data_IF_635478502404
#
_entry.id   IF_635478502404
#
_cell.length_a   1.000
_cell.length_b   1.000
_cell.length_c   1.000
_cell.angle_alpha   90.00
_cell.angle_beta   90.00
_cell.angle_gamma   90.00
#
_symmetry.space_group_name_H-M   'P 1'
#
loop_
_entity.id
_entity.type
_entity.pdbx_description
1 polymer ?
#
# COMPACT_ATOMS: atom_id res chain seq x y z
N UNK A 1 1.61 9.85 40.79
CA UNK A 1 0.84 10.66 39.36
C UNK A 1 2.26 9.65 38.22
N UNK A 2 1.58 9.34 36.95
CA UNK A 2 1.94 8.11 36.15
C UNK A 2 3.45 9.38 35.95
N UNK A 3 4.36 8.49 34.94
CA UNK A 3 5.05 8.69 33.95
C UNK A 3 5.47 8.68 32.91
N UNK A 4 4.86 9.03 32.01
CA UNK A 4 4.56 8.65 30.38
C UNK A 4 5.66 8.95 29.61
N UNK A 5 6.79 7.94 28.84
CA UNK A 5 7.94 8.07 27.85
C UNK A 5 6.82 7.87 26.61
N UNK A 6 6.70 8.81 25.23
CA UNK A 6 5.85 9.30 24.23
C UNK A 6 6.83 9.43 23.37
N UNK A 7 6.27 8.61 22.21
CA UNK A 7 7.19 9.48 21.06
C UNK A 7 6.05 10.23 20.27
N UNK A 8 6.91 11.64 19.96
CA UNK A 8 6.77 12.61 19.55
C UNK A 8 6.14 12.92 18.37
N UNK A 9 6.10 12.00 17.38
CA UNK A 9 5.55 12.06 16.30
C UNK A 9 3.75 11.21 16.22
N UNK A 10 3.49 10.90 17.47
CA UNK A 10 2.24 10.25 17.45
C UNK A 10 1.17 12.13 17.44
N UNK A 11 0.32 11.67 16.55
CA UNK A 11 -0.25 13.04 16.17
C UNK A 11 -1.23 12.97 17.32
N UNK A 12 -1.93 14.23 17.77
CA UNK A 12 -2.74 14.89 18.34
C UNK A 12 -2.56 14.31 20.23
N UNK A 13 -1.76 13.43 20.26
CA UNK A 13 -1.51 13.27 21.89
C UNK A 13 -1.01 13.97 23.05
N UNK A 14 -0.38 14.70 22.45
CA UNK A 14 0.15 15.90 23.95
C UNK A 14 -0.44 16.29 24.69
N UNK A 15 -2.10 17.22 24.20
CA UNK A 15 -2.11 17.86 25.50
C UNK A 15 -3.33 16.77 25.84
N UNK A 16 -3.57 15.84 25.54
CA UNK A 16 -4.61 14.54 25.92
C UNK A 16 -3.96 14.03 27.01
N UNK A 17 -2.51 13.31 26.51
CA UNK A 17 -1.96 12.64 27.54
C UNK A 17 -1.63 13.38 28.67
N UNK A 18 -1.34 14.70 28.92
CA UNK A 18 -1.04 15.52 30.33
C UNK A 18 -1.92 15.45 30.87
N UNK A 19 -3.55 14.37 30.57
CA UNK A 19 -4.47 14.27 31.69
C UNK A 19 -3.89 13.03 32.53
N UNK A 20 -3.20 12.08 31.87
CA UNK A 20 -2.77 10.71 32.74
C UNK A 20 -1.76 11.32 33.42
N UNK A 21 -0.84 12.13 33.23
CA UNK A 21 0.71 12.12 34.16
C UNK A 21 2.00 13.33 34.05
N UNK A 22 3.01 12.89 34.36
CA UNK A 22 3.94 13.48 33.39
C UNK A 22 4.49 12.98 32.04
N UNK A 23 4.63 13.65 31.19
CA UNK A 23 4.90 13.62 30.17
C UNK A 23 6.32 14.12 29.41
N UNK A 24 6.68 12.80 28.97
CA UNK A 24 8.27 13.15 28.47
C UNK A 24 8.31 12.99 26.39
N UNK A 25 8.36 13.56 25.38
CA UNK A 25 8.08 13.14 24.68
C UNK A 25 9.47 13.25 23.85
N UNK A 26 9.83 12.35 22.95
CA UNK A 26 11.25 11.95 22.31
C UNK A 26 10.68 11.54 20.89
N UNK A 27 11.96 11.57 20.25
CA UNK A 27 11.63 11.02 18.77
C UNK A 27 11.55 9.34 19.03
N UNK A 28 10.74 8.71 18.56
CA UNK A 28 10.34 7.36 19.00
C UNK A 28 12.46 6.26 18.72
N UNK A 29 12.40 6.88 17.43
CA UNK A 29 14.15 6.09 16.98
C UNK A 29 15.09 6.49 18.01
N UNK A 30 15.03 7.60 18.55
CA UNK A 30 15.95 7.93 19.72
C UNK A 30 15.92 7.94 20.98
N UNK A 31 14.46 6.99 21.40
CA UNK A 31 14.13 6.59 22.74
C UNK A 31 15.03 5.58 23.28
N UNK A 32 15.82 6.11 24.46
CA UNK A 32 16.70 5.04 24.94
C UNK A 32 16.74 4.47 26.49
N UNK A 33 17.20 3.44 26.89
CA UNK A 33 17.00 2.39 27.92
C UNK A 33 17.31 3.83 29.52
N UNK A 34 18.11 4.58 28.82
CA UNK A 34 17.48 5.74 30.22
C UNK A 34 16.80 6.65 30.07
N UNK A 35 16.08 6.79 29.11
CA UNK A 35 15.04 7.94 29.19
C UNK A 35 13.38 6.45 29.54
N UNK A 36 13.83 5.91 29.62
CA UNK A 36 12.62 4.90 30.34
C UNK A 36 12.49 4.51 31.15
N UNK A 37 14.23 4.55 32.15
CA UNK A 37 14.54 3.70 32.98
C UNK A 37 13.08 3.99 34.25
N UNK A 38 12.52 5.42 34.38
CA UNK A 38 12.05 5.74 35.44
C UNK A 38 10.48 5.67 35.05
N UNK A 39 9.85 5.46 34.11
CA UNK A 39 8.95 5.48 33.17
C UNK A 39 7.49 4.61 33.90
N UNK A 40 6.49 4.40 34.09
CA UNK A 40 5.58 3.79 33.97
C UNK A 40 4.82 2.99 33.05
N UNK A 41 4.91 3.87 31.78
CA UNK A 41 4.46 3.73 30.20
C UNK A 41 5.10 4.09 29.61
N UNK A 42 5.27 3.28 28.22
CA UNK A 42 5.86 3.66 26.80
C UNK A 42 5.12 3.59 25.93
N UNK A 43 4.40 4.75 25.59
CA UNK A 43 3.86 4.78 23.95
C UNK A 43 4.34 5.37 22.99
N UNK A 44 4.57 4.45 22.37
CA UNK A 44 5.82 4.15 20.82
C UNK A 44 4.93 4.00 19.50
N UNK A 45 5.56 4.44 18.37
CA UNK A 45 4.92 3.30 16.68
C UNK A 45 6.17 2.60 16.49
N UNK A 46 6.05 2.54 15.23
CA UNK A 46 6.61 1.26 14.84
C UNK A 46 8.49 1.44 14.52
N UNK A 47 8.77 2.78 15.17
CA UNK A 47 10.39 3.20 14.89
C UNK A 47 10.95 2.77 15.95
N UNK A 48 9.98 2.62 17.76
CA UNK A 48 11.02 2.19 18.72
C UNK A 48 11.16 0.72 18.44
N UNK A 49 12.14 -0.10 18.84
CA UNK A 49 12.78 -1.54 19.13
C UNK A 49 12.24 -1.54 20.58
N UNK A 50 11.34 -2.26 20.59
CA UNK A 50 10.67 -2.68 22.25
C UNK A 50 11.43 -3.66 22.58
N UNK A 51 12.29 -4.04 23.06
CA UNK A 51 13.04 -5.09 23.58
C UNK A 51 13.76 -5.19 25.14
N UNK A 52 14.52 -5.93 25.03
CA UNK A 52 15.37 -6.15 26.37
C UNK A 52 15.91 -5.19 26.52
N UNK A 53 16.99 -4.91 25.35
CA UNK A 53 18.18 -4.15 25.46
C UNK A 53 17.76 -2.50 25.78
N UNK A 54 16.14 -2.22 25.31
CA UNK A 54 15.52 -0.97 25.90
C UNK A 54 15.13 -1.36 27.13
N UNK A 55 14.12 -2.27 28.08
CA UNK A 55 13.37 -2.61 28.69
C UNK A 55 13.99 -2.68 30.18
N UNK A 56 15.07 -3.36 29.77
CA UNK A 56 15.83 -4.49 31.02
C UNK A 56 16.26 -3.26 32.16
N UNK A 57 15.63 -3.63 33.45
CA UNK A 57 15.95 -2.59 34.75
C UNK A 57 15.08 -1.38 34.69
N UNK A 58 14.27 -0.69 33.43
CA UNK A 58 13.36 0.01 33.74
C UNK A 58 12.06 -1.01 34.63
N UNK A 59 11.48 0.57 35.36
CA UNK A 59 10.28 0.53 35.83
C UNK A 59 9.04 0.40 35.08
N UNK A 60 8.99 0.16 33.69
CA UNK A 60 7.82 0.15 32.75
C UNK A 60 6.44 -0.78 32.97
N UNK A 61 5.44 -0.38 33.44
CA UNK A 61 4.36 -1.60 33.27
C UNK A 61 3.61 -1.79 32.72
N UNK A 62 3.51 -0.80 31.33
CA UNK A 62 2.95 -0.75 30.07
C UNK A 62 3.45 -0.70 28.83
N UNK A 63 3.51 -1.04 27.72
CA UNK A 63 3.61 -0.65 26.47
C UNK A 63 2.68 -0.66 25.83
N UNK A 64 2.19 0.67 25.26
CA UNK A 64 1.53 0.78 24.27
C UNK A 64 1.83 1.38 22.50
N UNK A 65 1.57 0.24 21.98
CA UNK A 65 1.75 1.09 20.37
C UNK A 65 0.73 2.15 19.91
N UNK A 66 0.29 3.35 19.42
CA UNK A 66 -0.43 3.35 19.07
C UNK A 66 -0.47 2.95 17.34
N UNK A 67 -0.31 1.63 16.33
CA UNK A 67 -0.22 1.35 15.15
C UNK A 67 -0.86 0.31 15.80
N UNK A 68 -1.94 -0.56 14.40
CA UNK A 68 -1.83 -1.82 14.54
C UNK A 68 -1.00 -3.14 14.37
N UNK A 69 -0.03 -2.96 13.76
CA UNK A 69 1.10 -3.25 13.54
C UNK A 69 1.99 -3.65 14.49
N UNK A 70 2.84 -4.58 15.20
CA UNK A 70 3.25 -4.44 16.44
C UNK A 70 4.79 -5.63 16.38
N UNK A 71 5.46 -5.76 15.14
CA UNK A 71 6.32 -6.56 14.94
C UNK A 71 8.02 -5.72 15.66
N UNK A 72 7.74 -4.40 16.00
CA UNK A 72 8.78 -4.04 16.48
C UNK A 72 8.52 -3.87 18.38
N UNK A 73 7.96 -5.25 18.63
CA UNK A 73 7.61 -5.26 20.48
C UNK A 73 8.02 -6.95 20.07
N UNK A 74 8.98 -7.05 21.39
CA UNK A 74 9.10 -8.42 21.98
C UNK A 74 8.34 -9.07 22.51
N UNK A 75 7.40 -9.68 22.42
CA UNK A 75 6.39 -10.16 22.97
C UNK A 75 6.61 -11.31 24.19
N UNK A 76 7.86 -11.74 23.41
CA UNK A 76 7.87 -13.04 24.75
C UNK A 76 8.81 -12.33 26.15
N UNK A 77 9.64 -11.09 25.24
CA UNK A 77 10.31 -10.56 26.88
C UNK A 77 9.30 -10.09 27.37
N UNK A 78 8.47 -9.52 26.68
CA UNK A 78 7.38 -8.78 27.86
C UNK A 78 6.78 -9.74 28.73
N UNK A 79 6.56 -10.82 27.98
CA UNK A 79 5.91 -11.59 28.83
C UNK A 79 6.67 -12.58 29.89
N UNK A 80 7.71 -12.16 29.86
CA UNK A 80 9.05 -12.90 30.77
C UNK A 80 9.03 -12.17 31.77
N UNK A 81 9.07 -10.63 31.87
CA UNK A 81 8.94 -9.82 32.50
C UNK A 81 7.76 -9.11 33.20
N UNK A 82 6.83 -9.44 32.96
CA UNK A 82 5.09 -9.32 33.40
C UNK A 82 4.73 -8.12 32.82
N UNK A 83 5.56 -7.25 31.71
CA UNK A 83 5.14 -6.22 31.59
C UNK A 83 3.94 -6.06 30.43
N UNK A 84 2.53 -5.55 30.88
CA UNK A 84 1.75 -5.46 29.68
C UNK A 84 1.76 -4.66 28.50
N UNK A 85 1.23 -5.25 27.58
CA UNK A 85 1.17 -4.37 25.95
C UNK A 85 -0.02 -4.50 25.52
N UNK A 86 0.17 -3.04 24.76
CA UNK A 86 -1.21 -3.01 23.94
C UNK A 86 -1.01 -2.61 22.48
N UNK A 87 -1.35 -3.03 21.33
CA UNK A 87 -1.79 -1.98 20.38
C UNK A 87 -3.35 -1.70 19.70
N UNK A 88 -3.29 -0.88 18.78
CA UNK A 88 -4.63 0.06 18.53
C UNK A 88 -5.15 -1.09 17.22
N UNK A 89 -6.36 -1.91 17.27
CA UNK A 89 -6.68 -3.21 16.33
C UNK A 89 -7.42 -2.22 15.93
N UNK A 90 -7.45 -1.96 14.21
CA UNK A 90 -8.56 -1.88 13.58
C UNK A 90 -8.90 0.19 13.54
N UNK A 91 -7.97 0.60 14.39
CA UNK A 91 -7.73 2.29 14.51
C UNK A 91 -8.05 2.61 12.84
N UNK A 92 -6.97 2.48 12.02
CA UNK A 92 -6.75 2.83 10.68
C UNK A 92 -7.57 2.07 9.16
N UNK A 93 -8.51 1.19 9.98
CA UNK A 93 -9.41 0.01 9.47
C UNK A 93 -9.91 0.78 7.64
N UNK A 94 -10.74 1.69 8.33
CA UNK A 94 -11.50 2.96 7.16
C UNK A 94 -10.90 3.18 6.27
N UNK A 95 -9.51 3.69 6.70
CA UNK A 95 -8.53 4.16 5.75
C UNK A 95 -7.74 3.05 4.80
N UNK A 96 -7.83 2.24 5.15
CA UNK A 96 -7.41 1.15 4.12
C UNK A 96 -8.50 0.57 3.16
N UNK A 97 -9.81 0.92 3.27
CA UNK A 97 -10.62 0.17 2.97
C UNK A 97 -11.15 1.56 1.95
N UNK A 98 -11.11 2.62 2.33
CA UNK A 98 -10.97 3.82 1.33
C UNK A 98 -10.17 3.93 0.27
N UNK A 99 -9.06 3.37 0.95
CA UNK A 99 -7.65 3.15 -0.32
C UNK A 99 -7.97 2.00 -1.53
N UNK A 100 -8.40 0.91 -1.11
CA UNK A 100 -9.13 -0.51 -1.86
C UNK A 100 -10.48 -0.18 -2.69
N UNK A 101 -11.57 0.63 -1.97
CA UNK A 101 -12.11 1.34 -2.89
C UNK A 101 -12.04 2.10 -4.20
N UNK A 102 -11.20 3.46 -3.45
CA UNK A 102 -10.85 4.19 -4.48
C UNK A 102 -9.91 3.20 -6.07
N UNK A 103 -9.01 2.65 -5.02
CA UNK A 103 -8.16 1.94 -6.32
C UNK A 103 -8.99 1.40 -6.95
N UNK A 104 -10.11 1.01 -6.73
CA UNK A 104 -11.39 -0.27 -7.69
C UNK A 104 -11.61 0.63 -8.70
N UNK A 105 -12.32 1.89 -8.21
CA UNK A 105 -12.99 2.62 -8.94
C UNK A 105 -11.88 3.31 -10.50
N UNK A 106 -10.58 3.66 -9.57
CA UNK A 106 -9.40 3.96 -10.44
C UNK A 106 -9.33 2.85 -11.90
N UNK A 107 -9.12 1.37 -11.46
CA UNK A 107 -9.08 0.22 -11.91
C UNK A 107 -10.55 0.22 -13.05
N UNK A 108 -11.20 0.24 -12.14
CA UNK A 108 -12.75 0.53 -13.27
C UNK A 108 -12.66 1.48 -14.40
N UNK A 109 -12.26 2.75 -14.26
CA UNK A 109 -12.39 3.52 -14.71
C UNK A 109 -11.39 3.62 -16.05
N UNK A 110 -10.35 3.04 -15.76
CA UNK A 110 -8.86 2.71 -16.52
C UNK A 110 -9.51 0.98 -17.51
N UNK A 111 -10.50 0.87 -17.34
CA UNK A 111 -10.80 -0.53 -18.23
C UNK A 111 -10.72 -1.99 -17.62
N UNK A 112 -9.85 -1.73 -16.40
CA UNK A 112 -9.67 -2.85 -16.06
C UNK A 112 -10.40 -4.14 -16.02
N UNK A 113 -11.76 -4.28 -15.54
CA UNK A 113 -12.52 -5.31 -15.77
C UNK A 113 -13.43 -5.74 -16.82
N UNK A 114 -13.34 -4.11 -17.91
CA UNK A 114 -13.51 -4.62 -19.78
C UNK A 114 -13.39 -5.88 -20.13
N UNK A 115 -14.58 -6.74 -20.74
CA UNK A 115 -14.27 -8.08 -21.73
C UNK A 115 -13.26 -7.73 -23.16
N UNK A 116 -12.03 -7.88 -23.33
CA UNK A 116 -11.42 -7.73 -24.49
C UNK A 116 -10.29 -6.84 -24.51
N UNK A 117 -10.32 -5.82 -23.64
CA UNK A 117 -9.08 -5.08 -23.87
C UNK A 117 -7.87 -4.99 -22.70
N UNK A 118 -6.84 -5.02 -22.93
CA UNK A 118 -5.58 -4.61 -22.27
C UNK A 118 -5.78 -3.28 -21.58
N UNK A 119 -5.73 -3.07 -20.08
CA UNK A 119 -5.42 -1.99 -19.15
C UNK A 119 -4.54 -0.58 -20.23
N UNK A 120 -4.91 -0.09 -20.61
CA UNK A 120 -4.49 1.45 -20.82
C UNK A 120 -3.60 2.01 -19.78
N UNK A 121 -2.02 1.57 -19.88
CA UNK A 121 -1.33 2.64 -18.93
C UNK A 121 -0.77 3.56 -20.30
N UNK A 122 -1.39 4.79 -19.79
CA UNK A 122 -1.55 5.90 -20.49
C UNK A 122 0.17 6.78 -20.33
N UNK A 123 1.24 6.01 -19.77
CA UNK A 123 2.42 6.16 -19.84
C UNK A 123 3.53 5.40 -20.60
N UNK A 124 3.07 4.22 -21.63
CA UNK A 124 4.17 3.83 -22.35
C UNK A 124 4.74 4.56 -24.06
N UNK A 125 4.09 5.80 -23.72
CA UNK A 125 4.22 6.50 -24.88
C UNK A 125 5.63 8.04 -24.28
N UNK A 126 5.63 7.94 -22.80
CA UNK A 126 6.24 8.82 -21.87
C UNK A 126 7.82 7.84 -22.15
N UNK A 127 7.66 6.65 -22.04
CA UNK A 127 8.82 5.60 -21.14
C UNK A 127 9.87 5.37 -22.78
N UNK A 128 8.74 5.27 -23.93
CA UNK A 128 9.69 5.12 -25.28
C UNK A 128 10.55 6.03 -25.29
N UNK A 129 10.32 7.54 -24.97
CA UNK A 129 10.73 8.96 -25.12
C UNK A 129 11.86 8.97 -24.08
N UNK A 130 11.98 8.46 -23.41
CA UNK A 130 12.80 8.27 -21.67
C UNK A 130 14.24 7.53 -21.82
N UNK A 131 13.83 6.75 -22.50
CA UNK A 131 14.95 5.37 -23.09
C UNK A 131 15.59 5.79 -24.17
N UNK A 132 15.29 6.58 -25.20
CA UNK A 132 16.28 7.65 -25.88
C UNK A 132 16.64 8.14 -25.64
N UNK A 133 16.58 9.24 -24.85
CA UNK A 133 17.18 9.86 -23.77
C UNK A 133 18.58 9.62 -22.92
N UNK A 134 18.37 8.55 -22.41
CA UNK A 134 19.18 7.80 -21.48
C UNK A 134 20.08 6.93 -22.22
N UNK A 135 19.98 6.19 -23.60
CA UNK A 135 20.43 5.54 -24.02
C UNK A 135 21.80 6.40 -25.31
N UNK A 136 21.55 7.85 -24.87
CA UNK A 136 22.54 8.73 -25.47
C UNK A 136 23.74 9.10 -24.84
N UNK A 137 23.89 9.24 -23.04
CA UNK A 137 24.41 9.36 -22.20
C UNK A 137 25.45 8.33 -21.62
N UNK A 138 24.96 7.40 -21.71
CA UNK A 138 26.49 6.23 -21.61
C UNK A 138 27.33 6.19 -23.11
N UNK A 139 26.91 6.97 -23.83
CA UNK A 139 27.95 6.78 -24.82
C UNK A 139 29.29 8.03 -24.39
N UNK A 140 29.15 9.24 -23.19
CA UNK A 140 29.43 10.05 -22.85
C UNK A 140 30.92 9.65 -22.53
N UNK A 141 31.40 8.52 -21.69
CA UNK A 141 31.95 8.12 -20.56
C UNK A 141 33.17 7.16 -21.26
N UNK A 142 33.16 6.89 -22.52
CA UNK A 142 34.57 5.97 -23.27
C UNK A 142 34.80 6.53 -23.99
N UNK A 143 35.86 8.06 -23.96
CA UNK A 143 36.85 7.90 -25.25
C UNK A 143 37.94 8.48 -24.24
N UNK A 144 38.94 7.95 -23.50
CA UNK A 144 40.62 7.96 -23.36
C UNK A 144 41.39 6.99 -22.89
N UNK A 145 41.73 6.20 -24.18
CA UNK A 145 43.26 5.79 -24.39
C UNK A 145 43.54 5.50 -25.68
N UNK A 146 44.73 6.22 -26.00
CA UNK A 146 46.07 5.81 -27.09
C UNK A 146 45.59 5.03 -28.16
N UNK A 147 45.85 5.06 -29.14
CA UNK A 147 46.76 5.47 -30.00
C UNK A 147 46.83 3.64 -30.82
N UNK A 148 47.18 3.01 -31.85
CA UNK A 148 47.97 2.81 -32.49
C UNK A 148 47.46 2.12 -34.09
N UNK A 149 47.73 2.26 -35.36
CA UNK A 149 47.73 2.18 -36.64
C UNK A 149 47.27 0.73 -37.38
N UNK A 150 46.94 0.53 -38.01
CA UNK A 150 47.36 0.59 -39.14
C UNK A 150 46.14 -0.28 -40.52
N UNK A 151 45.69 0.27 -41.66
CA UNK A 151 45.39 -0.25 -43.24
C UNK A 151 44.19 -1.35 -42.94
N UNK A 152 43.51 -0.27 -43.88
CA UNK A 152 42.84 -1.16 -44.93
C UNK A 152 43.51 -1.89 -46.04
N UNK A 153 42.93 -2.90 -46.87
CA UNK A 153 41.71 -2.84 -47.64
C UNK A 153 40.62 -3.65 -48.34
N UNK A 154 39.48 -3.18 -48.94
CA UNK A 154 38.56 -3.25 -49.71
C UNK A 154 38.16 -4.69 -50.10
N UNK A 155 37.25 -4.21 -50.97
CA UNK A 155 36.30 -5.29 -51.68
C UNK A 155 35.99 -6.81 -51.53
N UNK A 156 34.47 -7.25 -51.87
CA UNK A 156 33.72 -7.37 -52.71
C UNK A 156 32.48 -7.36 -52.78
N UNK A 157 32.20 -7.09 -54.05
CA UNK A 157 30.20 -7.65 -54.36
C UNK A 157 29.89 -8.75 -54.32
N UNK A 158 29.19 -8.60 -53.99
CA UNK A 158 27.46 -9.80 -54.79
C UNK A 158 26.31 -10.31 -54.27
N UNK A 159 25.35 -10.05 -54.08
CA UNK A 159 24.13 -10.19 -54.69
C UNK A 159 23.62 -11.82 -54.43
N UNK A 160 22.55 -11.88 -53.91
CA UNK A 160 21.72 -12.85 -53.74
C UNK A 160 20.27 -12.46 -52.97
N UNK A 161 19.06 -12.37 -54.29
CA UNK A 161 17.86 -12.01 -54.20
C UNK A 161 17.49 -13.40 -53.12
N UNK A 162 16.23 -12.85 -51.90
CA UNK A 162 15.15 -13.49 -51.62
C UNK A 162 13.98 -12.75 -51.83
N UNK A 163 12.61 -13.54 -52.03
CA UNK A 163 11.42 -12.95 -52.32
C UNK A 163 10.59 -12.19 -51.51
N UNK A 164 10.15 -11.15 -51.72
CA UNK A 164 8.81 -10.52 -51.19
C UNK A 164 7.90 -11.68 -50.86
N UNK A 165 7.33 -11.20 -49.78
CA UNK A 165 5.95 -11.72 -49.37
C UNK A 165 5.53 -12.05 -48.01
N UNK A 166 4.46 -11.29 -47.69
CA UNK A 166 3.61 -11.21 -46.44
C UNK A 166 4.17 -10.18 -44.97
N UNK A 167 3.48 -8.68 -45.72
CA UNK A 167 3.14 -7.57 -45.19
C UNK A 167 1.99 -8.20 -44.82
N UNK A 168 1.45 -8.80 -43.78
CA UNK A 168 0.75 -8.86 -42.56
C UNK A 168 -0.04 -7.10 -42.61
N UNK A 169 -0.61 -6.19 -43.03
CA UNK A 169 -1.33 -5.16 -42.55
C UNK A 169 -2.42 -5.34 -42.08
N UNK A 170 -2.02 -5.47 -40.47
CA UNK A 170 -3.21 -5.56 -39.90
C UNK A 170 -3.35 -3.80 -39.54
N UNK A 171 -4.92 -3.76 -40.43
CA UNK A 171 -5.02 -2.43 -40.11
C UNK A 171 -5.11 -2.13 -38.86
N UNK A 172 -4.48 -0.96 -38.10
CA UNK A 172 -4.81 -0.15 -37.07
C UNK A 172 -6.30 0.33 -37.33
N UNK A 173 -7.12 -0.29 -37.24
CA UNK A 173 -8.80 0.91 -37.68
C UNK A 173 -9.30 1.01 -36.28
N UNK A 174 -9.24 2.27 -36.23
CA UNK A 174 -10.19 3.51 -35.67
C UNK A 174 -9.19 3.64 -34.04
N UNK A 175 -8.95 4.84 -34.12
CA UNK A 175 -8.62 5.60 -32.86
C UNK A 175 -9.75 5.45 -31.94
N UNK A 176 -9.41 5.36 -30.85
CA UNK A 176 -11.08 5.00 -30.36
C UNK A 176 -11.47 6.68 -30.02
N UNK A 177 -12.42 7.26 -30.30
CA UNK A 177 -12.70 8.03 -29.62
C UNK A 177 -13.43 8.08 -28.38
N UNK A 178 -12.45 9.13 -27.36
CA UNK A 178 -13.30 9.12 -26.39
C UNK A 178 -14.51 10.22 -25.58
N UNK A 179 -15.58 10.29 -26.49
CA UNK A 179 -16.32 11.00 -26.61
C UNK A 179 -17.71 10.28 -27.44
N UNK A 180 -17.43 9.16 -27.87
CA UNK A 180 -18.63 8.65 -28.39
C UNK A 180 -19.01 7.32 -27.88
N UNK A 181 -19.03 6.71 -26.50
CA UNK A 181 -19.24 6.12 -25.79
C UNK A 181 -19.35 6.60 -24.32
N UNK A 182 -20.39 6.71 -23.75
CA UNK A 182 -20.82 6.66 -22.35
C UNK A 182 -20.73 5.28 -21.28
N UNK A 183 -19.39 4.92 -21.28
CA UNK A 183 -19.05 3.58 -20.22
C UNK A 183 -18.72 4.76 -18.74
N UNK A 184 -19.39 4.73 -17.80
CA UNK A 184 -19.72 5.09 -17.02
C UNK A 184 -19.09 3.79 -16.14
N UNK A 185 -17.52 3.88 -15.42
CA UNK A 185 -17.23 2.38 -14.60
C UNK A 185 -18.54 2.86 -13.71
N UNK A 186 -18.07 1.30 -12.85
CA UNK A 186 -19.23 0.63 -11.76
C UNK A 186 -18.38 -0.47 -11.34
N UNK A 187 -18.70 -0.85 -10.04
CA UNK A 187 -18.38 -1.62 -9.10
C UNK A 187 -19.20 -2.67 -8.81
N UNK A 188 -20.70 -2.13 -9.12
CA UNK A 188 -21.53 -3.02 -8.88
C UNK A 188 -21.66 -4.25 -9.96
N UNK A 189 -21.52 -5.39 -9.09
CA UNK A 189 -21.55 -6.80 -9.76
C UNK A 189 -20.23 -7.51 -9.89
N UNK A 190 -19.11 -6.39 -9.45
CA UNK A 190 -17.81 -7.00 -9.15
C UNK A 190 -17.84 -8.18 -8.12
N UNK A 191 -17.21 -9.20 -8.50
CA UNK A 191 -16.55 -10.46 -7.14
C UNK A 191 -15.36 -9.74 -6.68
N UNK A 192 -15.00 -9.63 -5.67
CA UNK A 192 -14.00 -9.25 -4.70
C UNK A 192 -13.85 -10.22 -3.49
N UNK A 193 -12.50 -10.58 -4.11
CA UNK A 193 -12.38 -11.76 -2.75
C UNK A 193 -11.36 -11.31 -2.06
N UNK A 194 -11.41 -11.45 -0.45
CA UNK A 194 -10.75 -10.65 0.68
C UNK A 194 -10.19 -11.92 1.35
N UNK A 195 -8.75 -11.84 1.29
CA UNK A 195 -7.86 -12.64 2.19
C UNK A 195 -7.76 -11.71 3.20
N UNK A 196 -7.89 -12.64 4.61
CA UNK A 196 -8.04 -11.91 5.89
C UNK A 196 -8.74 -11.04 6.30
N UNK A 197 -9.99 -11.58 7.06
CA UNK A 197 -11.18 -10.78 7.49
C UNK A 197 -10.93 -10.43 9.07
N UNK A 198 -10.01 -9.70 9.26
CA UNK A 198 -9.79 -9.07 10.27
C UNK A 198 -10.56 -7.96 10.11
N UNK A 199 -9.77 -6.83 11.52
CA UNK A 199 -10.89 -5.35 11.16
C UNK A 199 -10.47 -4.65 10.16
N UNK A 200 -9.42 -4.87 9.11
CA UNK A 200 -8.99 -3.90 7.97
C UNK A 200 -10.29 -5.28 6.66
N UNK A 201 -9.91 -6.16 6.83
CA UNK A 201 -10.56 -7.20 6.29
C UNK A 201 -12.21 -6.88 5.63
N UNK A 202 -12.34 -6.83 7.51
CA UNK A 202 -14.08 -6.04 7.25
C UNK A 202 -14.46 -5.32 6.94
N UNK A 203 -13.69 -4.16 7.35
CA UNK A 203 -14.21 -2.67 7.33
C UNK A 203 -13.68 -2.67 5.40
N UNK A 204 -13.26 -3.24 4.80
CA UNK A 204 -12.81 -3.59 2.84
C UNK A 204 -14.24 -4.31 2.33
N UNK A 205 -14.97 -5.50 3.14
CA UNK A 205 -15.72 -5.86 2.72
C UNK A 205 -16.75 -5.27 2.70
N UNK A 206 -17.42 -4.22 4.10
CA UNK A 206 -18.30 -3.86 4.18
C UNK A 206 -18.41 -2.42 2.87
N UNK A 207 -17.29 -2.02 2.75
CA UNK A 207 -17.63 -0.43 1.86
C UNK A 207 -17.62 -1.27 0.53
N UNK A 208 -17.27 -2.40 0.20
CA UNK A 208 -17.14 -2.90 -1.23
C UNK A 208 -18.64 -3.62 -1.35
N UNK A 209 -19.16 -3.97 -0.50
CA UNK A 209 -20.95 -4.69 -0.76
C UNK A 209 -21.61 -3.48 -0.43
N UNK A 210 -21.17 -2.37 0.23
CA UNK A 210 -22.09 -0.88 -0.01
C UNK A 210 -22.16 -0.23 -1.63
N UNK A 211 -21.08 -0.96 -2.66
CA UNK A 211 -20.72 -0.25 -3.76
C UNK A 211 -21.06 -1.31 -4.08
N UNK A 212 -21.90 -2.58 -3.97
CA UNK A 212 -22.87 -3.14 -4.61
C UNK A 212 -22.10 -4.62 -5.09
N UNK A 213 -20.77 -4.66 -4.87
CA UNK A 213 -20.02 -5.75 -4.78
C UNK A 213 -20.26 -7.22 -4.50
N UNK A 214 -20.01 -8.24 -5.40
CA UNK A 214 -20.29 -9.39 -4.43
C UNK A 214 -18.66 -9.87 -3.71
N UNK A 215 -19.38 -10.24 -2.49
CA UNK A 215 -17.42 -9.78 -1.83
C UNK A 215 -17.56 -11.30 -1.17
N UNK A 216 -16.59 -12.29 -1.30
CA UNK A 216 -16.23 -13.80 -1.15
C UNK A 216 -14.52 -13.36 -0.05
N UNK A 217 -15.54 -13.58 1.20
CA UNK A 217 -14.45 -14.13 2.48
C UNK A 217 -13.63 -14.72 2.92
N UNK A 218 -12.17 -14.89 2.81
CA UNK A 218 -11.77 -16.10 3.31
C UNK A 218 -10.39 -15.93 4.14
N UNK A 219 -10.61 -17.00 5.24
CA UNK A 219 -9.89 -16.56 6.84
C UNK A 219 -10.21 -17.73 6.96
N UNK A 220 -9.43 -18.57 6.76
CA UNK A 220 -9.68 -20.20 7.39
C UNK A 220 -9.44 -20.38 9.13
N UNK A 221 -8.64 -19.49 9.37
CA UNK A 221 -8.30 -19.44 11.13
C UNK A 221 -9.11 -19.00 11.93
N UNK A 222 -10.40 -17.97 11.01
CA UNK A 222 -11.73 -17.63 11.23
C UNK A 222 -12.77 -18.44 10.81
N UNK A 223 -12.74 -19.64 10.04
CA UNK A 223 -13.79 -20.54 9.26
C UNK A 223 -14.37 -19.82 8.54
N UNK A 224 -14.54 -18.64 8.01
CA UNK A 224 -14.85 -18.21 6.73
C UNK A 224 -15.47 -18.74 5.54
N UNK A 225 -16.24 -18.69 4.66
CA UNK A 225 -16.93 -19.91 3.90
C UNK A 225 -15.84 -20.26 2.89
N UNK A 226 -15.07 -19.53 2.30
CA UNK A 226 -14.43 -19.40 1.08
C UNK A 226 -12.66 -19.81 1.08
N UNK A 227 -12.37 -20.43 0.31
CA UNK A 227 -11.16 -20.97 -0.12
C UNK A 227 -10.12 -19.94 -1.10
N UNK A 228 -8.78 -19.93 -0.74
CA UNK A 228 -8.24 -19.40 -2.01
C UNK A 228 -8.34 -19.87 -3.77
N UNK A 229 -8.98 -21.09 -3.48
CA UNK A 229 -9.30 -21.71 -4.77
C UNK A 229 -10.79 -21.02 -5.39
N UNK A 230 -11.69 -20.69 -4.29
CA UNK A 230 -12.81 -20.25 -5.01
C UNK A 230 -12.60 -18.93 -5.64
N UNK A 231 -11.54 -18.13 -4.45
CA UNK A 231 -11.21 -17.45 -5.09
C UNK A 231 -10.43 -17.02 -5.61
N UNK A 232 -9.87 -17.65 -6.33
CA UNK A 232 -9.13 -18.04 -7.92
C UNK A 232 -10.05 -17.93 -9.13
N UNK A 233 -10.98 -18.99 -8.52
CA UNK A 233 -11.95 -19.36 -9.46
C UNK A 233 -13.18 -18.15 -9.65
N UNK A 234 -13.26 -17.41 -9.10
CA UNK A 234 -14.80 -16.39 -8.68
C UNK A 234 -14.60 -15.11 -8.79
N UNK A 235 -13.48 -14.90 -8.25
CA UNK A 235 -13.29 -12.80 -7.96
C UNK A 235 -12.15 -12.74 -9.44
N UNK A 236 -12.90 -11.56 -9.31
CA UNK A 236 -12.49 -10.29 -10.31
C UNK A 236 -11.66 -9.79 -10.10
N UNK A 237 -11.45 -9.13 -8.68
CA UNK A 237 -10.65 -8.29 -8.22
C UNK A 237 -9.82 -8.89 -6.56
N UNK A 238 -8.45 -9.74 -6.62
CA UNK A 238 -8.49 -10.17 -5.02
C UNK A 238 -7.77 -8.92 -4.12
N UNK A 239 -7.59 -9.02 -2.70
CA UNK A 239 -7.40 -7.95 -1.83
C UNK A 239 -6.41 -8.48 -0.54
N UNK A 240 -5.48 -8.68 -0.46
CA UNK A 240 -4.78 -9.15 0.80
C UNK A 240 -4.97 -8.10 2.33
N UNK A 241 -5.54 -9.10 3.48
CA UNK A 241 -5.42 -8.44 4.08
C UNK A 241 -4.77 -8.88 5.62
N UNK A 242 -4.34 -9.81 5.19
CA UNK A 242 -3.67 -10.70 6.24
C UNK A 242 -2.00 -10.08 7.33
N UNK A 243 -2.37 -10.34 8.75
CA UNK A 243 -0.89 -10.64 8.77
C UNK A 243 0.63 -11.57 8.22
N UNK A 244 1.64 -11.01 8.25
CA UNK A 244 2.75 -11.84 7.80
C UNK A 244 2.69 -13.15 9.03
N UNK A 245 2.70 -14.52 8.14
CA UNK A 245 3.41 -15.30 9.81
C UNK A 245 3.64 -16.43 8.44
N UNK A 246 4.98 -17.02 8.98
CA UNK A 246 6.23 -18.11 8.20
C UNK A 246 6.12 -18.89 8.59
N UNK A 247 5.31 -19.41 9.33
CA UNK A 247 5.19 -21.14 10.00
C UNK A 247 3.74 -21.43 9.93
N UNK A 248 2.98 -22.76 10.18
CA UNK A 248 2.28 -23.04 10.29
C UNK A 248 1.05 -23.41 8.98
N UNK A 249 -0.24 -24.18 9.56
CA UNK A 249 -0.59 -24.64 7.90
C UNK A 249 -1.10 -23.61 7.46
N UNK A 250 -1.68 -22.31 7.76
CA UNK A 250 -2.11 -20.87 7.56
C UNK A 250 -0.97 -20.04 7.38
N UNK A 251 0.36 -20.51 6.65
CA UNK A 251 1.40 -19.42 6.83
C UNK A 251 1.00 -18.38 5.77
N UNK A 252 1.38 -17.03 5.76
CA UNK A 252 0.87 -15.88 4.96
C UNK A 252 2.38 -15.17 4.30
N UNK A 253 3.22 -15.93 4.48
CA UNK A 253 4.50 -15.48 3.95
C UNK A 253 4.61 -16.12 2.05
N UNK A 254 4.90 -14.85 1.30
CA UNK A 254 4.67 -15.86 0.21
C UNK A 254 2.73 -16.00 -0.55
N UNK A 255 2.28 -16.08 0.33
CA UNK A 255 0.81 -16.43 0.65
C UNK A 255 0.49 -16.41 -1.31
N UNK A 256 0.76 -15.10 -2.28
CA UNK A 256 0.36 -14.67 -3.19
C UNK A 256 2.11 -15.40 -4.43
N UNK A 257 1.80 -16.26 -4.29
CA UNK A 257 3.22 -16.90 -4.93
C UNK A 257 2.99 -16.65 -6.27
N UNK A 258 3.99 -17.76 -7.01
CA UNK A 258 3.66 -18.19 -8.79
C UNK A 258 2.36 -19.54 -9.29
N UNK A 259 2.43 -20.67 -8.19
CA UNK A 259 1.01 -20.79 -8.46
C UNK A 259 -0.05 -20.54 -7.48
N UNK A 260 -0.43 -19.57 -6.80
CA UNK A 260 -1.47 -18.89 -6.75
C UNK A 260 -2.06 -18.33 -8.09
N UNK A 261 -1.26 -17.16 -8.56
CA UNK A 261 -1.08 -16.87 -9.68
C UNK A 261 -1.63 -17.12 -11.27
N UNK A 262 -1.10 -18.72 -11.73
CA UNK A 262 -1.00 -19.48 -12.28
C UNK A 262 -2.68 -20.26 -12.27
N UNK A 263 -3.02 -20.16 -11.21
CA UNK A 263 -4.57 -20.41 -11.06
C UNK A 263 -6.08 -19.58 -10.90
N UNK A 264 -5.63 -18.63 -11.17
CA UNK A 264 -6.25 -17.38 -11.15
C UNK A 264 -6.93 -17.74 -12.87
N UNK A 265 -8.39 -17.29 -12.58
CA UNK A 265 -9.20 -17.53 -13.77
C UNK A 265 -9.93 -16.87 -14.23
N UNK A 266 -10.25 -16.07 -13.25
CA UNK A 266 -11.34 -14.24 -13.60
C UNK A 266 -10.19 -13.15 -13.35
N UNK A 267 -9.74 -13.30 -12.47
CA UNK A 267 -8.66 -11.93 -11.43
C UNK A 267 -8.19 -11.44 -12.36
N UNK A 268 -8.20 -9.76 -12.53
CA UNK A 268 -7.98 -8.80 -12.93
C UNK A 268 -7.22 -7.79 -12.51
N UNK A 269 -7.64 -7.98 -11.12
CA UNK A 269 -6.99 -6.96 -9.97
C UNK A 269 -6.43 -7.59 -9.07
N UNK A 270 -5.33 -7.36 -8.48
CA UNK A 270 -4.78 -7.99 -7.41
C UNK A 270 -4.39 -6.92 -6.21
N UNK A 271 -4.60 -6.56 -4.96
CA UNK A 271 -4.27 -5.77 -4.25
C UNK A 271 -3.14 -6.34 -2.89
N UNK A 272 -2.18 -5.82 -2.98
CA UNK A 272 -1.36 -5.92 -1.60
C UNK A 272 -1.42 -4.80 -1.03
N UNK A 273 -2.28 -4.58 0.46
CA UNK A 273 -2.26 -3.37 1.60
C UNK A 273 -2.13 -4.37 2.85
N UNK A 274 -1.52 -5.61 2.83
CA UNK A 274 -1.44 -6.38 3.96
C UNK A 274 0.23 -6.35 4.96
N UNK A 275 1.16 -6.71 4.36
CA UNK A 275 2.78 -6.90 4.50
C UNK A 275 2.83 -7.01 3.04
N UNK A 276 4.71 -6.49 2.55
CA UNK A 276 4.97 -6.90 1.35
C UNK A 276 5.12 -8.22 1.14
N UNK A 277 5.77 -9.27 2.30
CA UNK A 277 6.03 -10.23 2.14
C UNK A 277 5.17 -11.80 2.33
N UNK A 278 3.84 -10.98 2.41
CA UNK A 278 2.56 -11.66 1.90
C UNK A 278 2.65 -11.58 0.11
N UNK A 279 3.06 -11.63 -0.46
CA UNK A 279 3.19 -11.64 -2.20
C UNK A 279 4.91 -11.82 -2.55
N UNK A 280 4.69 -12.56 -3.38
CA UNK A 280 6.34 -12.80 -4.06
C UNK A 280 6.23 -11.79 -4.84
N UNK A 281 6.98 -10.95 -5.23
CA UNK A 281 7.22 -9.30 -5.86
C UNK A 281 7.56 -10.30 -7.00
N UNK A 282 8.33 -11.05 -7.58
CA UNK A 282 8.56 -11.79 -8.95
C UNK A 282 7.50 -12.63 -9.71
N UNK A 283 6.88 -13.04 -8.40
CA UNK A 283 5.26 -13.93 -8.91
C UNK A 283 4.64 -12.61 -9.11
N UNK A 284 4.76 -11.27 -8.68
CA UNK A 284 3.15 -10.31 -9.54
C UNK A 284 3.95 -9.95 -10.46
N UNK A 285 5.20 -9.51 -10.75
CA UNK A 285 5.46 -9.13 -12.14
C UNK A 285 5.58 -9.60 -13.09
N UNK A 286 5.51 -11.10 -12.80
CA UNK A 286 5.03 -12.11 -13.92
C UNK A 286 3.29 -11.95 -14.30
N UNK A 287 3.22 -12.18 -13.11
CA UNK A 287 1.03 -12.34 -13.25
C UNK A 287 0.98 -11.12 -14.60
N UNK A 288 1.47 -9.97 -13.84
CA UNK A 288 1.42 -9.10 -15.14
C UNK A 288 1.67 -8.81 -16.27
N UNK A 289 3.00 -9.47 -16.78
CA UNK A 289 3.85 -9.88 -18.10
C UNK A 289 2.90 -10.68 -18.95
N UNK A 290 2.29 -11.42 -17.68
CA UNK A 290 1.66 -12.46 -18.87
C UNK A 290 0.23 -12.52 -18.93
N UNK A 291 -0.01 -11.45 -18.51
CA UNK A 291 -1.94 -10.91 -18.23
C UNK A 291 -2.45 -11.96 -17.63
N UNK A 292 -2.13 -12.70 -16.52
CA UNK A 292 -3.04 -13.27 -15.42
C UNK A 292 -3.74 -12.02 -14.78
N UNK A 293 -3.37 -11.03 -14.50
CA UNK A 293 -3.47 -9.82 -14.03
C UNK A 293 -3.55 -8.59 -14.71
N UNK A 294 -4.13 -8.20 -14.33
CA UNK A 294 -4.28 -6.49 -15.71
C UNK A 294 -3.80 -5.90 -14.57
N UNK A 295 -4.17 -5.62 -13.29
CA UNK A 295 -3.40 -4.63 -12.63
C UNK A 295 -3.13 -4.87 -11.62
N UNK A 296 -1.97 -4.10 -10.90
CA UNK A 296 -1.77 -4.74 -9.39
C UNK A 296 -1.65 -2.96 -8.64
N UNK A 297 -2.21 -3.49 -7.37
CA UNK A 297 -2.23 -2.26 -6.73
C UNK A 297 -1.18 -2.47 -5.23
N UNK A 298 -0.23 -2.10 -5.38
CA UNK A 298 0.74 -2.45 -4.03
C UNK A 298 1.42 -1.16 -2.92
N UNK A 299 0.28 -1.23 -1.97
CA UNK A 299 0.88 -0.79 -0.83
C UNK A 299 1.72 -0.84 0.02
N UNK A 300 2.12 -2.13 -0.03
CA UNK A 300 3.51 -3.04 0.80
C UNK A 300 4.25 -3.46 0.35
N UNK A 301 5.65 -3.72 0.38
CA UNK A 301 6.41 -4.37 -0.25
C UNK A 301 7.50 -5.21 -0.04
N UNK A 302 7.80 -5.96 -0.53
CA UNK A 302 9.33 -6.62 -0.45
C UNK A 302 9.94 -5.52 0.11
N UNK A 303 11.34 -5.78 1.27
CA UNK A 303 12.31 -5.40 1.19
C UNK A 303 12.32 -3.46 1.27
N UNK A 304 10.78 -2.93 2.21
CA UNK A 304 10.74 -1.74 2.20
C UNK A 304 12.26 -1.48 3.20
N UNK A 305 12.59 -0.39 2.82
CA UNK A 305 11.91 0.84 1.56
C UNK A 305 12.62 0.64 0.69
N UNK A 306 13.19 -0.46 0.26
CA UNK A 306 14.65 -0.63 -1.17
C UNK A 306 13.17 -1.39 -1.69
N UNK A 307 12.42 -0.84 -2.75
CA UNK A 307 11.59 -1.67 -3.49
C UNK A 307 11.67 -2.39 -4.34
N UNK A 308 11.08 -2.91 -5.29
CA UNK A 308 11.36 -2.96 -6.65
C UNK A 308 11.16 -2.23 -7.55
N UNK A 309 12.19 -1.92 -8.70
CA UNK A 309 12.06 -0.26 -9.45
C UNK A 309 10.88 -0.85 -10.59
N UNK A 310 10.56 -2.82 -11.26
CA UNK A 310 10.46 -3.09 -12.24
C UNK A 310 8.66 -2.94 -11.51
N UNK A 311 8.35 -3.36 -10.39
CA UNK A 311 6.98 -3.47 -9.99
C UNK A 311 6.74 -2.54 -9.97
N UNK A 312 7.10 -1.37 -9.45
CA UNK A 312 6.73 0.02 -8.85
C UNK A 312 6.05 1.02 -10.70
N UNK A 313 6.62 0.69 -11.82
CA UNK A 313 6.71 0.94 -13.10
C UNK A 313 5.42 0.36 -13.29
N UNK A 314 5.49 -1.32 -13.03
CA UNK A 314 4.20 -1.87 -13.81
C UNK A 314 3.20 -1.67 -13.31
N UNK A 315 3.00 -1.26 -11.58
CA UNK A 315 1.97 -1.16 -11.17
C UNK A 315 0.43 -0.38 -11.34
N UNK A 316 -0.57 -0.12 -11.35
CA UNK A 316 -1.31 0.39 -11.61
C UNK A 316 -1.17 1.57 -10.71
N UNK A 317 -1.09 1.51 -9.29
CA UNK A 317 -1.18 2.32 -8.11
C UNK A 317 0.07 1.75 -6.85
N UNK A 318 1.10 2.47 -6.65
CA UNK A 318 2.18 1.99 -5.89
C UNK A 318 2.10 3.26 -4.70
N UNK A 319 2.02 2.63 -3.63
CA UNK A 319 2.09 4.21 -2.57
C UNK A 319 3.19 3.06 -1.30
N UNK A 320 3.46 4.35 -0.80
CA UNK A 320 4.84 3.82 0.26
C UNK A 320 4.40 3.48 1.53
N UNK A 321 3.34 2.72 1.66
CA UNK A 321 2.47 1.74 3.11
C UNK A 321 2.11 2.96 3.33
N UNK A 322 0.71 3.67 2.85
CA UNK A 322 0.02 4.60 3.11
C UNK A 322 -1.00 4.59 3.19
N UNK A 323 -1.62 3.21 3.17
CA UNK A 323 -2.84 3.02 2.65
C UNK A 323 -3.70 2.98 4.15
N UNK A 324 -3.26 2.81 5.15
CA UNK A 324 -3.65 3.11 6.33
C UNK A 324 -3.37 4.90 7.06
N UNK A 325 -2.87 5.31 6.19
CA UNK A 325 -2.45 6.99 6.92
C UNK A 325 -4.13 8.13 6.52
N UNK A 326 -4.83 8.24 7.79
CA UNK A 326 -5.79 9.23 7.58
C UNK A 326 -5.49 9.75 9.19
N UNK A 327 -6.02 11.19 9.04
CA UNK A 327 -6.27 12.18 10.10
C UNK A 327 -6.73 11.24 11.34
N UNK A 328 -8.29 10.65 10.75
CA UNK A 328 -9.33 10.12 11.59
C UNK A 328 -8.84 8.60 12.05
N UNK A 329 -7.51 7.66 10.98
CA UNK A 329 -6.90 6.51 12.06
C UNK A 329 -5.82 7.15 12.93
N UNK A 330 -5.25 8.09 12.83
CA UNK A 330 -4.43 8.84 13.75
C UNK A 330 -4.94 9.20 14.91
N UNK A 331 -6.36 9.87 15.52
CA UNK A 331 -7.18 10.23 15.97
C UNK A 331 -7.67 8.71 16.63
N UNK A 332 -7.85 7.81 16.18
CA UNK A 332 -8.22 6.94 16.76
C UNK A 332 -7.08 6.03 17.55
N UNK A 333 -6.33 5.94 16.66
CA UNK A 333 -4.73 5.12 17.47
C UNK A 333 -4.44 5.75 18.54
N UNK A 334 -4.49 7.32 19.02
CA UNK A 334 -4.30 8.25 19.81
C UNK A 334 -4.67 7.84 20.66
N UNK A 335 -6.49 8.06 20.50
CA UNK A 335 -7.36 7.64 22.21
C UNK A 335 -7.60 6.03 22.33
N UNK A 336 -7.01 5.44 21.46
CA UNK A 336 -7.23 3.70 21.97
C UNK A 336 -5.81 3.75 22.85
N UNK A 337 -4.89 4.48 22.41
CA UNK A 337 -3.48 4.14 23.07
C UNK A 337 -3.95 5.24 24.52
N UNK A 338 -4.46 6.12 24.71
CA UNK A 338 -4.80 6.47 26.07
C UNK A 338 -5.75 5.74 27.02
N UNK A 339 -6.78 5.01 26.33
CA UNK A 339 -7.66 4.48 26.85
C UNK A 339 -7.23 3.28 27.56
N UNK A 340 -6.19 2.10 26.76
CA UNK A 340 -5.25 1.51 27.23
C UNK A 340 -4.92 1.85 28.79
N UNK A 341 -4.08 2.75 28.37
CA UNK A 341 -3.21 3.32 29.44
C UNK A 341 -4.00 3.81 30.75
N UNK A 342 -5.02 4.59 30.60
CA UNK A 342 -6.56 4.67 31.55
C UNK A 342 -6.80 3.45 32.05
N UNK A 343 -7.07 2.95 31.09
CA UNK A 343 -7.92 0.99 31.49
C UNK A 343 -6.57 0.70 32.41
N UNK A 344 -5.68 0.60 32.16
CA UNK A 344 -4.64 -0.19 32.52
C UNK A 344 -4.29 0.00 34.45
N UNK A 345 -4.34 1.53 34.16
CA UNK A 345 -4.16 1.90 35.88
C UNK A 345 -5.26 2.21 36.28
N UNK A 346 -6.70 1.88 36.51
CA UNK A 346 -7.69 2.41 36.52
C UNK A 346 -8.12 3.56 36.91
N UNK A 347 -7.93 4.63 35.54
CA UNK A 347 -8.39 5.81 36.17
C UNK A 347 -9.59 6.25 35.09
N UNK A 348 -10.41 7.16 35.87
CA UNK A 348 -11.27 7.09 34.83
C UNK A 348 -10.94 8.29 33.89
N UNK A 349 -10.83 8.16 32.48
CA UNK A 349 -10.21 9.01 31.99
C UNK A 349 -10.47 8.12 30.30
N UNK A 350 -11.76 9.77 29.88
CA UNK A 350 -12.15 9.63 28.68
C UNK A 350 -11.54 10.68 27.32
N UNK A 351 -11.07 9.93 26.39
CA UNK A 351 -10.65 11.10 25.47
C UNK A 351 -11.41 11.49 23.92
N UNK A 352 -11.58 12.35 24.29
CA UNK A 352 -12.47 12.46 22.40
C UNK A 352 -11.16 13.38 21.84
N UNK A 353 -10.54 12.58 20.74
CA UNK A 353 -9.80 13.29 19.99
C UNK A 353 -10.19 13.51 18.52
N UNK A 354 -10.87 14.10 18.19
CA UNK A 354 -11.27 14.52 16.43
C UNK A 354 -9.94 14.69 15.72
N UNK A 355 -10.26 14.46 14.61
CA UNK A 355 -9.30 14.53 13.59
C UNK A 355 -9.83 15.77 12.62
N UNK A 356 -8.90 16.87 12.24
CA UNK A 356 -8.84 18.12 11.98
C UNK A 356 -9.69 18.18 10.83
N UNK A 357 -10.79 19.36 10.68
CA UNK A 357 -11.38 19.58 9.52
C UNK A 357 -10.81 19.71 8.67
N UNK A 358 -11.36 19.32 7.24
CA UNK A 358 -10.98 19.52 6.21
C UNK A 358 -10.94 21.42 5.54
N UNK A 359 -9.73 22.05 5.04
CA UNK A 359 -9.65 23.55 4.36
C UNK A 359 -11.23 23.21 3.32
N UNK A 360 -11.73 24.15 3.67
CA UNK A 360 -12.63 24.26 2.28
C UNK A 360 -11.80 24.35 0.75
N UNK A 361 -13.15 23.54 0.46
CA UNK A 361 -12.52 23.19 -1.22
C UNK A 361 -11.37 22.26 -1.53
N UNK A 362 -11.11 21.19 -0.33
CA UNK A 362 -10.27 20.76 -0.63
C UNK A 362 -10.15 19.20 -1.41
N UNK A 363 -9.03 19.23 -2.19
CA UNK A 363 -8.78 18.17 -2.75
C UNK A 363 -7.56 17.70 -2.59
N UNK A 364 -7.52 16.45 -2.58
CA UNK A 364 -6.21 15.45 -2.47
C UNK A 364 -5.19 15.64 -3.60
N UNK A 365 -5.79 15.75 -4.82
CA UNK A 365 -5.02 15.80 -6.00
C UNK A 365 -5.85 15.95 -7.16
N UNK A 366 -5.02 16.32 -8.04
CA UNK A 366 -5.67 16.19 -9.49
C UNK A 366 -5.88 14.73 -10.03
N UNK A 367 -7.34 14.61 -10.41
CA UNK A 367 -7.70 13.65 -12.07
C UNK A 367 -7.50 13.57 -12.95
N UNK A 368 -6.62 12.93 -13.74
CA UNK A 368 -6.54 12.74 -15.20
C UNK A 368 -8.09 13.30 -15.76
N UNK A 369 -8.41 14.25 -16.72
CA UNK A 369 -9.75 14.26 -17.23
C UNK A 369 -10.30 13.43 -17.66
N UNK A 370 -9.07 12.25 -18.31
CA UNK A 370 -9.44 10.78 -19.13
C UNK A 370 -9.99 10.17 -18.13
N UNK A 371 -10.26 10.20 -16.41
CA UNK A 371 -10.84 9.33 -15.36
C UNK A 371 -12.46 9.85 -15.09
N UNK A 372 -11.82 11.08 -15.43
CA UNK A 372 -13.71 12.24 -14.35
C UNK A 372 -14.70 11.84 -15.24
N UNK A 373 -14.52 11.79 -16.57
CA UNK A 373 -15.74 11.64 -17.48
C UNK A 373 -15.94 10.16 -17.41
N UNK A 374 -15.46 8.87 -16.63
CA UNK A 374 -15.72 7.54 -17.08
C UNK A 374 -16.33 7.25 -15.58
N UNK A 375 -16.47 8.58 -14.34
CA UNK A 375 -16.13 8.21 -13.14
C UNK A 375 -17.58 8.50 -12.72
N UNK A 376 -18.81 7.90 -11.99
CA UNK A 376 -20.03 8.44 -11.25
C UNK A 376 -19.39 9.41 -10.23
N UNK A 377 -20.48 10.96 -10.07
CA UNK A 377 -20.35 11.56 -9.18
C UNK A 377 -19.94 11.11 -7.55
N UNK A 378 -20.40 10.49 -7.36
CA UNK A 378 -20.10 9.43 -5.86
C UNK A 378 -18.82 8.92 -5.91
N UNK A 379 -17.95 8.02 -7.16
CA UNK A 379 -16.47 7.83 -6.68
C UNK A 379 -15.84 9.10 -6.93
N UNK A 380 -16.05 10.28 -7.61
CA UNK A 380 -15.65 11.63 -8.10
C UNK A 380 -15.27 12.19 -6.45
N UNK A 381 -16.44 12.48 -6.06
CA UNK A 381 -16.35 12.84 -4.11
C UNK A 381 -15.77 12.27 -3.15
N UNK A 382 -15.41 10.43 -3.61
CA UNK A 382 -14.54 9.83 -2.61
C UNK A 382 -12.84 9.92 -3.56
N UNK A 383 -12.55 10.22 -4.55
CA UNK A 383 -11.53 10.29 -5.24
C UNK A 383 -11.47 12.08 -5.07
N UNK A 384 -11.79 13.14 -4.68
CA UNK A 384 -11.54 14.32 -4.30
C UNK A 384 -10.75 14.36 -3.08
N UNK A 385 -11.68 13.26 -1.93
CA UNK A 385 -10.96 13.24 -0.47
C UNK A 385 -9.45 12.47 -0.36
N UNK A 386 -9.24 11.42 -1.27
CA UNK A 386 -7.99 10.58 -1.39
C UNK A 386 -8.46 9.83 -3.09
N UNK A 387 -7.03 10.49 -3.35
CA UNK A 387 -6.48 10.06 -4.87
C UNK A 387 -5.09 9.08 -5.06
N UNK A 388 -5.29 7.61 -4.71
CA UNK A 388 -3.89 7.39 -4.41
C UNK A 388 -2.93 7.53 -5.79
N UNK A 389 -3.38 7.72 -7.34
CA UNK A 389 -2.73 8.22 -8.37
C UNK A 389 -1.41 9.04 -7.50
N UNK A 390 -2.03 10.38 -6.86
CA UNK A 390 -1.17 11.52 -6.27
C UNK A 390 0.11 10.81 -5.35
N UNK A 391 -0.35 9.97 -4.86
CA UNK A 391 0.87 9.35 -4.00
C UNK A 391 1.84 8.26 -5.13
N UNK A 392 1.18 7.78 -5.92
CA UNK A 392 1.80 6.76 -7.08
C UNK A 392 2.76 7.73 -7.96
N UNK A 393 2.57 8.81 -8.19
CA UNK A 393 3.49 9.74 -9.33
C UNK A 393 4.15 10.71 -8.02
N UNK A 394 4.19 10.77 -6.97
CA UNK A 394 4.96 11.07 -5.79
C UNK A 394 6.37 9.80 -6.06
N UNK A 395 5.98 8.53 -5.64
CA UNK A 395 6.89 7.74 -5.43
C UNK A 395 7.59 6.97 -6.78
N UNK A 396 7.21 7.43 -7.99
CA UNK A 396 7.60 7.02 -8.70
C UNK A 396 8.53 8.07 -9.21
N UNK A 397 8.22 9.31 -8.85
CA UNK A 397 8.97 10.71 -9.45
C UNK A 397 10.55 10.38 -8.25
N UNK A 398 10.81 10.17 -7.06
CA UNK A 398 11.47 10.03 -5.62
C UNK A 398 11.15 8.58 -5.35
N UNK A 399 11.82 7.46 -5.67
CA UNK A 399 11.58 6.11 -4.99
C UNK A 399 12.46 6.28 -3.58
N UNK A 400 13.60 6.65 -3.87
CA UNK A 400 14.52 6.87 -2.98
C UNK A 400 14.35 7.44 -1.27
N UNK A 401 13.43 8.36 -1.59
CA UNK A 401 12.17 9.03 -0.45
C UNK A 401 11.50 8.19 -0.25
N UNK A 402 11.18 6.63 -0.01
CA UNK A 402 10.57 6.41 0.43
C UNK A 402 9.62 6.42 1.31
N UNK A 403 10.63 6.28 2.63
CA UNK A 403 10.56 6.51 4.41
C UNK A 403 10.36 8.29 4.66
N UNK A 404 10.74 8.96 3.66
CA UNK A 404 10.79 10.23 3.78
C UNK A 404 9.05 10.89 3.56
N UNK A 405 8.30 10.21 2.28
CA UNK A 405 7.28 10.43 1.88
C UNK A 405 6.31 9.54 3.07
N UNK A 406 6.67 8.39 3.60
CA UNK A 406 5.91 7.70 4.75
C UNK A 406 5.55 8.65 5.72
N UNK A 407 6.58 9.00 6.32
CA UNK A 407 7.01 9.64 7.56
C UNK A 407 6.14 11.39 7.73
N UNK A 408 6.86 11.99 6.16
CA UNK A 408 5.84 12.97 5.99
C UNK A 408 4.26 13.20 5.56
N UNK A 409 3.53 11.88 5.73
CA UNK A 409 2.53 12.19 5.27
C UNK A 409 1.60 12.97 4.84
N UNK A 410 0.91 13.44 4.33
CA UNK A 410 -0.11 14.32 4.74
C UNK A 410 -1.22 13.46 4.66
N UNK A 411 -2.00 14.33 6.19
CA UNK A 411 -3.27 13.48 6.50
C UNK A 411 -4.62 13.96 5.88
N UNK A 412 -4.70 12.97 5.27
CA UNK A 412 -5.85 13.10 4.56
C UNK A 412 -7.15 12.20 5.48
N UNK A 413 -8.73 12.40 5.04
CA UNK A 413 -9.72 12.19 5.70
C UNK A 413 -10.70 10.78 5.57
N UNK A 414 -10.84 10.26 6.24
CA UNK A 414 -12.02 9.39 5.70
C UNK A 414 -13.14 10.13 5.01
N UNK A 415 -13.80 9.26 5.34
CA UNK A 415 -15.42 9.56 4.75
C UNK A 415 -15.78 10.67 5.53
N UNK A 416 -15.87 11.85 5.21
CA UNK A 416 -17.22 12.71 5.71
C UNK A 416 -18.53 11.93 6.12
N UNK A 417 -18.53 11.47 7.14
CA UNK A 417 -20.32 11.07 7.55
C UNK A 417 -21.41 12.42 7.21
#
# INVERSE_FOLDING_TARGET
MLRLVIDDKIPFIREAAARLGECVFLPGAAITADDVREADVLITRTRTQVNRALLEGSKVQLVVTATIGHDHIDKAYLAEKGIAWHNCPGCNARSVAQYVRNSLWIAAAKGCFAEGERCFNTDERRFEANERDFATDERAFSTNEGECAANVPTTDKNLGNLPHSMTHNVAFSKAFDPTNAPFCATLRGLTVGIVGVGHVGTAVAEILAAEGCRVLRCDPPKGEPHTLVDLAREADAISLHTPLTFEGEHATFHLADRSFFENLQRCRVFINAARGECADTAAVEWALSEGKIRAAVIDTWENEPHISASLLRAALIATPHVAGYSADGKANGTRMSLEAVARHFGLDAHFDIPAPALPAGFVYGALPTTLTHRLPERALAQLRLYNPLTDTDRLRAAPEDFEQQRGNYPLRREEIR
#
